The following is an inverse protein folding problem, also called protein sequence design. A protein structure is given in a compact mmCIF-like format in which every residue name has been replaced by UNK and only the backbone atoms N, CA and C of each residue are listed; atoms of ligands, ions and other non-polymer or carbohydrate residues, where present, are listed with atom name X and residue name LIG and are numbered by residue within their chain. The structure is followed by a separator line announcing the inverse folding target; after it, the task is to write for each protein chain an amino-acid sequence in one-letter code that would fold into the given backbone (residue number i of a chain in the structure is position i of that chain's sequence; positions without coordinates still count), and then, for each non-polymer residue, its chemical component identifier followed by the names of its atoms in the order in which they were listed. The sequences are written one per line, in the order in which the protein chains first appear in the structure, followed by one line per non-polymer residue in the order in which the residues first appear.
data_IF_754864916123
#
_entry.id   IF_754864916123
#
_cell.length_a   1.000
_cell.length_b   1.000
_cell.length_c   1.000
_cell.angle_alpha   90.00
_cell.angle_beta   90.00
_cell.angle_gamma   90.00
#
_symmetry.space_group_name_H-M   'P 1'
#
loop_
_entity.id
_entity.type
_entity.pdbx_description
1 polymer ?
#
# COMPACT_ATOMS: atom_id res chain seq x y z
N UNK A 1 -24.79 18.66 17.41
CA UNK A 1 -23.49 18.93 16.57
C UNK A 1 -23.82 17.28 15.62
N UNK A 2 -23.63 17.39 14.47
CA UNK A 2 -23.70 16.10 13.69
C UNK A 2 -22.01 15.64 13.46
N UNK A 3 -21.48 14.49 14.03
CA UNK A 3 -20.26 14.31 13.68
C UNK A 3 -20.15 13.30 12.57
N UNK A 4 -19.21 13.27 11.77
CA UNK A 4 -18.65 12.90 10.53
C UNK A 4 -18.24 11.10 10.81
N UNK A 5 -18.78 10.01 10.29
CA UNK A 5 -18.12 9.17 10.72
C UNK A 5 -16.81 9.24 9.44
N UNK A 6 -15.72 8.20 9.65
CA UNK A 6 -14.71 8.68 8.51
C UNK A 6 -13.54 7.07 8.42
N UNK A 7 -13.82 6.67 7.71
CA UNK A 7 -13.35 5.26 7.90
C UNK A 7 -11.59 5.40 7.31
N UNK A 8 -11.08 4.72 7.71
CA UNK A 8 -9.98 4.92 7.53
C UNK A 8 -8.73 3.15 7.09
N UNK A 9 -8.23 2.61 6.36
CA UNK A 9 -7.70 1.90 5.91
C UNK A 9 -6.59 1.31 6.70
N UNK A 10 -6.09 0.38 7.57
CA UNK A 10 -4.47 0.04 7.84
C UNK A 10 -4.29 -1.09 7.29
N UNK A 11 -3.14 -1.06 6.58
CA UNK A 11 -2.78 -2.23 5.34
C UNK A 11 -1.09 -2.87 6.21
N UNK A 12 -0.99 -4.11 6.71
CA UNK A 12 -0.11 -4.80 6.94
C UNK A 12 1.21 -4.72 5.77
N UNK A 13 2.68 -4.65 6.05
CA UNK A 13 3.85 -4.91 5.14
C UNK A 13 4.88 -5.21 5.90
N UNK A 14 5.13 -6.09 5.22
CA UNK A 14 6.68 -6.73 5.88
C UNK A 14 7.93 -5.78 5.16
N UNK A 15 8.84 -5.41 5.72
CA UNK A 15 10.04 -4.14 5.50
C UNK A 15 11.14 -5.34 5.48
N UNK A 16 11.43 -5.94 4.10
CA UNK A 16 12.50 -6.95 3.54
C UNK A 16 13.59 -6.01 3.06
N UNK A 17 15.15 -6.12 3.46
CA UNK A 17 16.26 -5.47 2.60
C UNK A 17 16.80 -6.77 2.21
N UNK A 18 16.85 -6.62 0.74
CA UNK A 18 17.72 -7.31 0.10
C UNK A 18 19.51 -7.13 -0.49
N UNK A 19 20.08 -7.69 -1.27
CA UNK A 19 21.63 -6.79 -1.41
C UNK A 19 20.89 -7.12 -2.98
N UNK A 20 21.31 -5.65 -3.37
CA UNK A 20 21.13 -5.78 -5.09
C UNK A 20 21.43 -6.51 -6.24
N UNK A 21 22.45 -7.43 -5.47
CA UNK A 21 22.66 -8.39 -6.34
C UNK A 21 21.61 -10.03 -6.38
N UNK A 22 21.22 -9.85 -4.90
CA UNK A 22 20.29 -11.02 -4.46
C UNK A 22 18.98 -10.95 -4.47
N UNK A 23 18.56 -9.68 -5.39
CA UNK A 23 17.23 -8.99 -5.05
C UNK A 23 15.90 -10.48 -5.74
N UNK A 24 16.20 -11.12 -6.54
CA UNK A 24 16.07 -12.10 -7.34
C UNK A 24 16.23 -13.06 -6.44
N UNK A 25 16.82 -14.07 -5.60
CA UNK A 25 17.40 -14.92 -5.18
C UNK A 25 16.20 -15.33 -3.65
N UNK A 26 14.94 -14.45 -3.16
CA UNK A 26 14.55 -14.38 -2.05
C UNK A 26 15.48 -14.45 -1.00
N UNK A 27 16.74 -14.38 -0.65
CA UNK A 27 17.67 -13.89 0.07
C UNK A 27 17.45 -12.54 0.86
N UNK A 28 16.78 -12.10 1.72
CA UNK A 28 16.68 -10.97 2.49
C UNK A 28 16.45 -11.25 3.74
N UNK A 29 17.14 -10.10 4.58
CA UNK A 29 17.08 -9.51 6.03
C UNK A 29 15.85 -8.85 6.42
N UNK A 30 15.38 -8.79 7.60
CA UNK A 30 14.21 -7.55 8.40
C UNK A 30 14.93 -6.45 8.20
N UNK A 31 14.46 -5.49 7.73
CA UNK A 31 15.04 -4.28 8.08
C UNK A 31 14.53 -3.49 9.48
N UNK A 32 15.42 -3.32 10.36
CA UNK A 32 15.54 -3.22 11.22
C UNK A 32 15.51 -1.35 12.00
N UNK A 33 14.43 -1.03 12.62
CA UNK A 33 14.17 0.42 12.60
C UNK A 33 14.99 1.44 13.47
N UNK A 34 15.58 0.50 14.67
CA UNK A 34 16.30 1.03 15.61
C UNK A 34 18.13 0.60 14.69
N UNK A 35 18.43 0.54 13.56
CA UNK A 35 19.50 0.96 12.79
C UNK A 35 19.63 2.05 12.13
N UNK A 36 18.37 2.71 12.52
CA UNK A 36 18.42 4.41 11.49
C UNK A 36 18.29 5.36 12.56
N UNK A 37 17.60 5.13 13.73
CA UNK A 37 17.41 5.66 14.76
C UNK A 37 18.48 7.11 14.86
N UNK A 38 19.80 7.05 14.82
CA UNK A 38 20.56 7.76 15.29
C UNK A 38 21.07 8.90 14.29
N UNK A 39 20.83 7.81 12.75
CA UNK A 39 20.77 8.57 11.56
C UNK A 39 19.81 9.63 10.92
N UNK A 40 18.41 9.09 11.56
CA UNK A 40 17.10 10.06 11.85
C UNK A 40 17.51 11.51 12.13
N UNK A 41 18.00 11.20 13.63
CA UNK A 41 18.15 12.21 14.86
C UNK A 41 19.44 12.95 13.79
N UNK A 42 20.30 12.74 13.84
CA UNK A 42 21.18 13.32 12.54
C UNK A 42 21.09 14.30 11.47
N UNK A 43 20.20 13.36 10.52
CA UNK A 43 19.36 14.21 9.64
C UNK A 43 18.12 15.30 9.83
N UNK A 44 17.79 14.95 10.75
CA UNK A 44 16.65 15.98 11.58
C UNK A 44 17.60 17.09 11.95
N UNK A 45 18.98 16.80 13.04
CA UNK A 45 19.11 18.38 13.30
C UNK A 45 20.17 19.04 12.09
N UNK A 46 20.19 18.34 11.12
CA UNK A 46 20.89 18.73 9.73
C UNK A 46 20.14 19.50 8.66
N UNK A 47 18.57 18.96 9.19
CA UNK A 47 17.68 19.66 8.28
C UNK A 47 17.50 19.09 6.29
N UNK A 48 18.08 17.47 6.37
CA UNK A 48 18.68 16.91 5.59
C UNK A 48 17.71 15.62 5.45
N UNK A 49 16.58 15.28 6.18
CA UNK A 49 15.48 14.73 6.17
C UNK A 49 14.34 14.65 5.39
N UNK A 50 14.73 15.67 4.05
CA UNK A 50 13.72 15.67 3.30
C UNK A 50 13.82 15.32 1.79
N UNK A 51 12.98 14.78 1.65
CA UNK A 51 13.47 14.27 -0.42
C UNK A 51 12.19 14.86 -1.23
N UNK A 52 12.95 15.32 -2.63
CA UNK A 52 11.95 16.13 -3.62
C UNK A 52 11.26 14.50 -4.45
N UNK A 53 10.22 14.51 -4.75
CA UNK A 53 9.32 13.24 -5.53
C UNK A 53 8.45 14.59 -6.60
N UNK A 54 9.40 14.43 -7.76
CA UNK A 54 8.03 15.42 -8.43
C UNK A 54 7.42 16.91 -7.85
N UNK A 55 6.87 17.16 -7.76
CA UNK A 55 6.54 18.59 -7.06
C UNK A 55 5.79 18.24 -5.40
N UNK A 56 6.16 17.28 -5.17
CA UNK A 56 6.13 17.08 -3.57
C UNK A 56 7.33 17.07 -2.82
N UNK A 57 7.70 17.68 -1.78
CA UNK A 57 8.34 16.98 -0.58
C UNK A 57 7.48 16.31 0.60
N UNK A 58 8.56 15.09 0.42
CA UNK A 58 8.44 14.03 1.71
C UNK A 58 9.27 13.75 2.79
N UNK A 59 8.52 13.78 4.17
CA UNK A 59 9.87 14.28 5.32
C UNK A 59 8.97 12.95 6.07
N UNK A 60 9.82 12.31 6.65
CA UNK A 60 9.27 11.74 8.29
C UNK A 60 9.80 12.38 9.13
N UNK A 61 8.68 13.10 9.79
CA UNK A 61 8.77 13.75 10.68
C UNK A 61 8.84 13.35 12.13
N UNK A 62 8.02 11.97 12.23
CA UNK A 62 8.00 11.63 13.75
C UNK A 62 9.05 10.33 13.35
N UNK A 63 9.70 9.65 14.27
CA UNK A 63 10.15 8.26 14.48
C UNK A 63 10.85 7.81 15.94
N UNK A 64 9.34 7.70 16.60
CA UNK A 64 9.21 7.24 17.70
C UNK A 64 9.06 5.62 18.56
N UNK A 65 10.13 5.25 19.48
CA UNK A 65 10.31 4.24 20.00
C UNK A 65 9.43 4.32 21.17
N UNK A 66 8.46 3.53 21.35
CA UNK A 66 7.48 3.36 22.28
C UNK A 66 7.95 1.93 23.25
N UNK A 67 7.05 1.57 24.20
CA UNK A 67 7.00 0.76 24.88
C UNK A 67 6.37 -0.74 24.16
N UNK A 68 7.12 -1.98 24.41
CA UNK A 68 7.29 -3.23 23.46
C UNK A 68 7.60 -3.43 22.22
N UNK A 69 8.78 -2.49 21.84
CA UNK A 69 9.60 -2.71 20.59
C UNK A 69 8.68 -2.09 19.12
N UNK A 70 8.05 -1.50 19.87
CA UNK A 70 6.86 -0.59 18.65
C UNK A 70 7.23 0.92 18.64
N UNK A 71 7.41 0.99 16.97
CA UNK A 71 7.72 2.69 16.62
C UNK A 71 6.43 3.00 15.74
N UNK A 72 6.38 4.35 16.18
CA UNK A 72 5.75 5.30 15.92
C UNK A 72 6.35 6.11 14.84
N UNK A 73 5.97 6.00 13.25
CA UNK A 73 6.29 6.82 11.97
C UNK A 73 4.90 7.69 11.54
N UNK A 74 5.54 9.09 11.79
CA UNK A 74 4.54 9.84 11.05
C UNK A 74 5.33 10.72 9.82
N UNK A 75 4.70 10.38 8.44
CA UNK A 75 5.11 10.71 7.45
C UNK A 75 4.68 12.30 6.67
N UNK A 76 5.45 12.92 6.22
CA UNK A 76 4.15 14.19 5.52
C UNK A 76 4.51 14.46 4.14
N UNK A 77 3.42 14.33 3.04
CA UNK A 77 3.61 14.79 2.04
C UNK A 77 3.05 16.43 1.86
N UNK A 78 4.70 16.89 1.70
CA UNK A 78 4.09 18.45 1.65
C UNK A 78 4.12 19.20 0.06
N UNK A 79 3.16 19.81 -0.01
CA UNK A 79 2.54 20.55 -1.81
C UNK A 79 3.27 21.96 -1.98
N UNK A 80 4.04 21.85 -2.75
CA UNK A 80 4.19 23.24 -3.20
C UNK A 80 3.42 24.13 -4.76
N UNK A 81 2.68 22.74 -4.54
CA UNK A 81 1.88 23.85 -6.00
C UNK A 81 0.11 23.06 -5.68
N UNK A 82 -0.54 23.09 -6.04
CA UNK A 82 -2.44 22.66 -6.44
C UNK A 82 -2.52 22.64 -5.14
N UNK A 83 -2.63 24.61 -4.35
CA UNK A 83 -3.26 24.54 -2.91
C UNK A 83 -5.12 24.50 -3.15
N UNK A 84 -5.55 24.25 -2.35
CA UNK A 84 -6.99 24.17 -2.05
C UNK A 84 -7.54 26.15 -2.58
N UNK A 85 -8.47 25.71 -2.95
CA UNK A 85 -8.82 27.23 -2.77
C UNK A 85 -10.27 27.40 -1.75
N UNK A 86 -10.18 28.52 -1.09
CA UNK A 86 -11.25 29.13 -0.22
C UNK A 86 -12.29 29.60 -0.73
N UNK A 87 -13.62 29.35 -0.81
CA UNK A 87 -14.81 30.20 -0.66
C UNK A 87 -15.30 30.43 0.18
N UNK A 88 -15.44 32.06 0.48
CA UNK A 88 -15.88 32.47 1.65
C UNK A 88 -17.74 32.45 1.41
N UNK A 89 -18.58 32.83 2.58
CA UNK A 89 -19.78 32.38 2.79
C UNK A 89 -20.94 34.03 1.26
N UNK A 90 -19.95 34.82 1.24
CA UNK A 90 -20.42 35.45 0.27
C UNK A 90 -20.21 34.93 -1.34
N UNK A 91 -19.12 33.63 -1.47
CA UNK A 91 -19.06 33.42 -2.55
C UNK A 91 -17.43 34.06 -3.40
N UNK A 92 -16.70 34.63 -2.37
CA UNK A 92 -15.48 35.29 -3.00
C UNK A 92 -14.63 33.99 -3.04
N UNK A 93 -14.00 34.40 -4.12
CA UNK A 93 -12.51 33.42 -4.00
C UNK A 93 -11.33 33.65 -3.69
N UNK A 94 -10.43 33.14 -2.57
CA UNK A 94 -8.94 33.24 -2.72
C UNK A 94 -8.55 31.72 -2.80
N UNK A 95 -6.99 31.59 -2.56
CA UNK A 95 -5.91 30.89 -3.12
C UNK A 95 -5.82 29.97 -1.38
N UNK A 96 -5.33 29.17 -0.21
CA UNK A 96 -5.05 28.75 0.25
C UNK A 96 -4.02 29.41 0.67
N UNK A 97 -2.73 29.15 -0.06
CA UNK A 97 -1.74 30.01 -0.16
C UNK A 97 -1.79 31.16 0.12
N UNK A 98 -2.71 32.12 -0.21
CA UNK A 98 -2.44 33.62 0.48
C UNK A 98 -2.86 33.30 2.10
N UNK A 99 -3.29 32.65 2.54
CA UNK A 99 -3.88 32.40 3.72
C UNK A 99 -2.56 31.86 4.62
N UNK A 100 -1.51 30.95 4.27
CA UNK A 100 -0.51 30.72 5.07
C UNK A 100 1.05 31.76 4.74
N UNK A 101 1.69 31.62 5.41
CA UNK A 101 2.92 32.11 5.55
C UNK A 101 4.32 31.46 4.69
N UNK A 102 5.30 32.27 3.94
CA UNK A 102 6.17 31.85 3.10
C UNK A 102 6.87 30.28 3.72
N UNK A 103 6.79 30.22 4.82
CA UNK A 103 7.65 29.08 5.69
C UNK A 103 6.54 27.98 6.10
N UNK A 104 5.40 28.03 5.18
CA UNK A 104 4.82 27.65 5.82
C UNK A 104 4.41 26.10 4.51
N UNK A 105 3.96 25.05 4.69
CA UNK A 105 3.43 24.15 3.91
C UNK A 105 2.16 23.64 4.43
N UNK A 106 1.65 23.12 3.27
CA UNK A 106 -0.03 22.77 3.69
C UNK A 106 0.30 20.64 3.40
N UNK A 107 0.37 19.87 4.46
CA UNK A 107 1.01 18.57 4.28
C UNK A 107 -0.18 17.58 4.51
N UNK A 108 -0.30 16.31 4.34
CA UNK A 108 -1.03 15.64 4.19
C UNK A 108 -0.47 14.10 5.13
N UNK A 109 -0.76 14.14 6.09
CA UNK A 109 -0.02 12.94 7.06
C UNK A 109 -0.06 11.36 6.34
N UNK A 110 0.53 10.85 6.52
CA UNK A 110 0.46 9.21 6.90
C UNK A 110 1.17 8.50 7.94
N UNK A 111 0.79 8.26 8.64
CA UNK A 111 0.68 7.42 10.42
C UNK A 111 1.02 5.93 9.71
N UNK A 112 2.10 5.39 10.60
CA UNK A 112 2.62 3.69 10.22
C UNK A 112 3.43 3.65 11.97
N UNK A 113 2.91 2.32 12.24
CA UNK A 113 3.22 1.39 13.61
C UNK A 113 4.09 0.45 13.06
N UNK A 114 5.32 0.41 13.11
CA UNK A 114 6.22 -0.55 13.46
C UNK A 114 6.30 -1.80 14.22
N UNK A 115 5.93 -2.68 14.21
CA UNK A 115 5.76 -4.22 15.13
C UNK A 115 7.20 -4.48 15.13
N UNK A 116 8.42 -4.50 16.18
CA UNK A 116 9.68 -4.74 15.46
C UNK A 116 9.87 -6.17 16.14
N UNK A 117 8.37 -6.58 17.20
CA UNK A 117 8.71 -8.51 16.92
C UNK A 117 8.10 -9.33 16.23
N UNK A 118 6.91 -8.54 15.60
CA UNK A 118 6.29 -9.42 14.04
C UNK A 118 6.97 -8.91 12.70
N UNK A 119 7.89 -8.16 12.85
CA UNK A 119 8.71 -7.41 11.65
C UNK A 119 7.58 -6.73 10.49
N UNK A 120 6.15 -6.20 11.25
CA UNK A 120 5.56 -5.62 10.36
C UNK A 120 5.44 -4.18 10.74
N UNK A 121 5.35 -3.78 9.43
CA UNK A 121 4.67 -2.17 9.09
C UNK A 121 3.39 -1.75 8.81
N UNK A 122 2.47 -1.12 9.94
CA UNK A 122 1.15 -1.05 9.87
C UNK A 122 0.94 0.70 9.26
N UNK A 123 0.75 0.63 7.85
CA UNK A 123 0.52 2.04 6.84
C UNK A 123 -0.94 2.54 7.47
N UNK A 124 -1.07 3.98 7.00
CA UNK A 124 -2.27 4.04 6.86
C UNK A 124 -2.24 3.97 5.72
N UNK A 125 -3.74 4.11 5.25
CA UNK A 125 -4.13 4.04 3.57
C UNK A 125 -4.80 5.15 3.56
N UNK A 126 -4.08 6.36 2.84
CA UNK A 126 -4.84 7.88 2.31
C UNK A 126 -4.68 8.43 1.10
N UNK A 127 -5.50 8.34 0.28
CA UNK A 127 -5.44 8.86 -0.95
C UNK A 127 -4.39 9.81 -1.32
N UNK A 128 -4.24 10.80 -0.99
CA UNK A 128 -3.32 12.33 -0.90
C UNK A 128 -2.27 12.57 -0.35
N UNK A 129 -2.00 11.13 0.65
CA UNK A 129 -0.95 11.28 1.17
C UNK A 129 0.13 10.50 1.00
N UNK A 130 1.60 10.56 1.36
CA UNK A 130 2.33 9.64 0.91
C UNK A 130 1.84 7.85 1.03
N UNK A 131 1.73 7.34 -0.44
CA UNK A 131 1.37 5.84 -0.33
C UNK A 131 2.95 5.03 -0.20
N UNK A 132 2.50 3.50 0.20
CA UNK A 132 3.64 2.71 0.61
C UNK A 132 4.99 2.80 -0.24
N UNK A 133 4.56 3.24 -2.12
CA UNK A 133 5.78 3.23 -2.75
C UNK A 133 7.25 4.29 -2.49
N UNK A 134 5.85 5.50 -2.25
CA UNK A 134 6.91 6.85 -2.07
C UNK A 134 7.58 6.80 -0.12
N UNK A 135 6.95 5.88 0.02
CA UNK A 135 7.44 5.80 1.94
C UNK A 135 8.95 4.22 1.68
N UNK A 136 8.53 3.65 0.71
CA UNK A 136 9.83 2.53 0.80
C UNK A 136 10.90 3.50 -0.15
N UNK A 137 10.78 3.99 -1.28
CA UNK A 137 11.77 5.13 -1.95
C UNK A 137 12.27 6.02 -0.68
N UNK A 138 11.36 6.43 0.24
CA UNK A 138 12.08 7.60 1.15
C UNK A 138 12.87 7.04 2.07
N UNK A 139 12.91 5.19 2.22
CA UNK A 139 13.51 4.70 3.39
C UNK A 139 14.98 4.60 2.49
N UNK A 140 14.71 4.02 1.16
CA UNK A 140 15.94 3.57 -0.11
C UNK A 140 17.02 4.58 0.30
N UNK A 141 16.36 6.16 -0.50
CA UNK A 141 17.71 6.52 -0.08
C UNK A 141 18.05 7.68 1.03
N UNK A 142 17.62 7.43 2.09
CA UNK A 142 17.59 8.09 3.60
C UNK A 142 18.55 7.30 4.31
N UNK A 143 18.05 6.13 4.17
CA UNK A 143 18.35 4.87 5.32
C UNK A 143 19.33 3.73 4.94
N UNK A 144 19.04 3.44 3.59
CA UNK A 144 19.60 2.19 3.09
C UNK A 144 20.88 2.46 2.14
N UNK A 145 21.69 1.71 2.38
CA UNK A 145 22.92 1.34 1.67
C UNK A 145 23.12 1.51 0.56
N UNK A 146 23.80 1.97 -0.43
CA UNK A 146 24.04 1.73 -1.91
C UNK A 146 23.34 0.41 -2.29
N UNK A 147 24.39 -0.91 -1.57
CA UNK A 147 24.54 -2.00 -2.05
C UNK A 147 22.96 -2.97 -1.49
N UNK A 148 22.48 -2.44 -1.24
CA UNK A 148 20.62 -2.29 -0.81
C UNK A 148 19.69 -1.81 -1.34
N UNK A 149 18.83 -2.82 -1.42
CA UNK A 149 17.44 -2.51 -1.75
C UNK A 149 16.07 -2.36 -0.40
N UNK A 150 15.69 -2.01 0.37
CA UNK A 150 14.39 -1.86 0.89
C UNK A 150 13.26 -2.48 0.30
N UNK A 151 12.79 -3.43 0.51
CA UNK A 151 10.86 -3.28 0.05
C UNK A 151 10.10 -3.58 0.92
N UNK A 152 8.90 -3.06 0.61
CA UNK A 152 7.45 -3.32 1.51
C UNK A 152 6.77 -4.16 0.85
N UNK A 153 6.85 -5.18 1.20
CA UNK A 153 5.74 -6.64 0.59
C UNK A 153 4.76 -6.80 1.80
N UNK A 154 3.33 -6.06 0.97
CA UNK A 154 2.09 -6.81 1.65
C UNK A 154 2.11 -8.20 2.45
N UNK A 155 1.41 -7.92 3.43
CA UNK A 155 0.94 -9.39 3.77
C UNK A 155 -0.15 -9.66 3.02
N UNK A 156 0.04 -10.93 2.47
CA UNK A 156 -1.51 -11.59 1.81
C UNK A 156 -2.46 -12.35 2.63
N UNK A 157 -3.83 -11.67 2.69
CA UNK A 157 -4.87 -12.44 3.66
C UNK A 157 -4.67 -13.86 2.61
N UNK A 158 -4.26 -14.65 3.14
CA UNK A 158 -4.04 -16.34 2.12
C UNK A 158 -5.44 -17.06 2.15
N UNK A 159 -6.06 -16.93 3.55
CA UNK A 159 -7.50 -17.76 3.05
C UNK A 159 -8.28 -16.89 2.57
N UNK A 160 -8.52 -15.58 2.35
CA UNK A 160 -8.96 -14.95 1.15
C UNK A 160 -8.97 -15.42 -0.31
N UNK A 161 -7.48 -15.47 -0.30
CA UNK A 161 -6.20 -15.78 -1.45
C UNK A 161 -6.89 -16.98 -2.05
N UNK A 162 -6.99 -18.24 -0.96
CA UNK A 162 -7.08 -19.80 -1.05
C UNK A 162 -8.54 -19.65 -1.45
N UNK A 163 -9.22 -18.80 -1.27
CA UNK A 163 -10.95 -19.14 -1.56
C UNK A 163 -11.25 -18.54 -2.96
N UNK A 164 -10.36 -17.69 -3.35
CA UNK A 164 -10.63 -17.12 -4.54
C UNK A 164 -9.93 -18.83 -5.62
N UNK A 165 -9.12 -18.61 -5.07
CA UNK A 165 -8.12 -19.74 -5.98
C UNK A 165 -9.27 -21.16 -6.33
N UNK A 166 -9.65 -21.42 -5.36
CA UNK A 166 -10.36 -22.59 -5.04
C UNK A 166 -11.80 -22.40 -5.80
N UNK A 167 -12.26 -21.45 -6.17
CA UNK A 167 -13.19 -21.38 -6.53
C UNK A 167 -13.63 -21.04 -8.24
N UNK A 168 -14.40 -21.40 -8.83
CA UNK A 168 -14.53 -21.44 -10.53
C UNK A 168 -14.72 -20.22 -10.64
N UNK A 169 -13.72 -19.51 -12.12
CA UNK A 169 -13.83 -17.68 -12.60
C UNK A 169 -14.30 -18.02 -13.86
N UNK A 170 -15.41 -16.81 -13.70
CA UNK A 170 -16.25 -16.65 -14.44
C UNK A 170 -15.95 -15.09 -15.29
N UNK A 171 -15.05 -14.06 -14.59
CA UNK A 171 -14.85 -13.03 -15.37
C UNK A 171 -13.12 -12.39 -14.87
N UNK A 172 -12.08 -11.67 -15.18
CA UNK A 172 -10.93 -10.73 -14.62
C UNK A 172 -10.91 -9.25 -15.03
N UNK A 173 -11.34 -8.31 -14.75
CA UNK A 173 -10.47 -7.11 -14.86
C UNK A 173 -9.43 -6.12 -13.95
N UNK A 174 -8.21 -6.36 -15.42
CA UNK A 174 -6.79 -6.19 -14.78
C UNK A 174 -6.34 -4.89 -15.53
N UNK A 175 -5.88 -4.25 -14.78
CA UNK A 175 -5.09 -3.00 -15.10
C UNK A 175 -3.79 -2.98 -14.46
N UNK A 176 -2.82 -2.39 -15.46
CA UNK A 176 -1.22 -2.41 -15.38
C UNK A 176 -0.35 -1.36 -16.34
N UNK A 177 0.43 -0.48 -14.87
CA UNK A 177 1.20 0.38 -15.21
C UNK A 177 2.30 -0.01 -16.29
N UNK A 178 2.87 0.35 -17.14
CA UNK A 178 4.19 -0.49 -18.16
C UNK A 178 5.16 0.82 -17.52
N UNK A 179 5.71 1.42 -16.65
CA UNK A 179 6.33 2.26 -16.37
C UNK A 179 7.67 1.56 -15.92
N UNK A 180 7.25 0.43 -15.10
CA UNK A 180 8.30 -0.57 -14.59
C UNK A 180 8.36 -1.82 -14.67
N UNK A 181 8.80 -2.63 -14.80
CA UNK A 181 9.51 -3.83 -14.90
C UNK A 181 8.08 -4.87 -14.19
N UNK A 182 7.42 -6.05 -14.95
CA UNK A 182 7.38 -7.44 -14.29
C UNK A 182 8.21 -7.82 -13.35
N UNK A 183 7.38 -8.53 -11.98
CA UNK A 183 7.83 -9.31 -11.02
C UNK A 183 8.78 -10.61 -11.71
N UNK A 184 10.10 -11.39 -11.17
CA UNK A 184 10.77 -12.28 -11.70
C UNK A 184 10.09 -13.27 -11.33
N UNK A 185 8.54 -13.38 -10.60
CA UNK A 185 7.72 -14.86 -10.30
C UNK A 185 7.00 -14.70 -11.19
N UNK A 186 6.87 -13.69 -11.95
CA UNK A 186 5.88 -13.70 -13.27
C UNK A 186 6.16 -14.69 -14.54
N UNK A 187 5.32 -16.15 -14.60
CA UNK A 187 5.04 -16.65 -15.33
C UNK A 187 5.49 -15.95 -16.65
N UNK A 188 6.41 -16.09 -17.58
CA UNK A 188 6.81 -15.35 -18.88
C UNK A 188 6.24 -16.16 -20.32
N UNK A 189 5.30 -17.06 -19.77
CA UNK A 189 4.70 -17.41 -21.05
C UNK A 189 3.09 -17.64 -20.69
N UNK A 190 2.83 -17.14 -19.42
CA UNK A 190 1.32 -16.44 -18.67
C UNK A 190 0.68 -15.48 -19.68
N UNK A 191 -0.85 -15.48 -19.43
CA UNK A 191 -1.22 -14.71 -20.02
C UNK A 191 -1.23 -12.97 -19.89
N UNK A 192 -0.63 -12.67 -18.68
CA UNK A 192 -0.55 -11.81 -17.88
C UNK A 192 0.69 -10.95 -18.14
N UNK A 193 2.05 -11.88 -18.41
CA UNK A 193 3.33 -11.39 -18.93
C UNK A 193 2.88 -11.03 -20.52
N UNK A 194 2.04 -11.91 -21.42
CA UNK A 194 1.76 -12.00 -22.58
C UNK A 194 1.14 -10.32 -22.72
N UNK A 195 0.38 -9.80 -22.13
CA UNK A 195 -0.56 -8.81 -22.05
C UNK A 195 0.49 -7.74 -21.78
N UNK A 196 1.21 -7.86 -21.20
CA UNK A 196 1.82 -6.78 -20.52
C UNK A 196 2.82 -6.46 -21.67
N UNK A 197 3.79 -7.54 -22.32
CA UNK A 197 4.85 -7.06 -23.63
C UNK A 197 3.70 -6.69 -24.96
N UNK A 198 2.77 -7.54 -25.45
CA UNK A 198 2.21 -6.60 -26.28
C UNK A 198 1.81 -4.84 -25.86
N UNK A 199 1.44 -4.89 -24.56
CA UNK A 199 0.97 -3.09 -24.61
C UNK A 199 2.58 -2.09 -24.77
N UNK A 200 3.39 -3.20 -24.21
CA UNK A 200 5.04 -2.25 -24.24
C UNK A 200 5.46 -2.33 -25.40
N UNK A 201 5.35 -2.98 -26.39
CA UNK A 201 5.65 -3.01 -27.94
C UNK A 201 5.01 -1.68 -28.68
N UNK A 202 4.05 -1.30 -28.51
CA UNK A 202 3.24 0.37 -28.84
C UNK A 202 3.45 1.16 -27.64
N UNK A 203 4.49 1.30 -26.63
CA UNK A 203 4.80 2.21 -25.97
C UNK A 203 3.71 2.87 -25.26
N UNK A 204 2.40 1.96 -24.56
CA UNK A 204 1.18 1.86 -24.16
C UNK A 204 2.20 2.55 -22.49
N UNK A 205 1.32 3.60 -21.71
CA UNK A 205 1.69 3.87 -20.13
C UNK A 205 1.24 3.00 -19.22
N UNK A 206 -0.07 2.37 -19.87
CA UNK A 206 -1.46 1.89 -19.02
C UNK A 206 -1.84 0.98 -19.88
N UNK A 207 -2.13 -0.20 -19.44
CA UNK A 207 -3.00 -1.44 -20.38
C UNK A 207 -3.86 -1.85 -19.73
N UNK A 208 -5.30 -2.18 -19.86
CA UNK A 208 -5.92 -2.96 -19.40
C UNK A 208 -7.12 -4.17 -19.81
N UNK A 209 -6.58 -5.35 -19.48
CA UNK A 209 -7.41 -6.25 -20.21
C UNK A 209 -8.70 -6.92 -19.18
N UNK A 210 -9.67 -7.39 -20.10
CA UNK A 210 -10.75 -8.41 -19.78
C UNK A 210 -11.12 -9.59 -20.06
N UNK A 211 -10.84 -10.44 -19.76
CA UNK A 211 -11.51 -12.05 -19.60
C UNK A 211 -12.85 -12.17 -19.31
N UNK A 212 -13.97 -13.06 -19.74
CA UNK A 212 -15.31 -13.21 -19.12
C UNK A 212 -16.22 -13.75 -20.17
N UNK A 213 -16.78 -14.97 -19.43
CA UNK A 213 -18.17 -15.34 -20.16
C UNK A 213 -19.32 -15.10 -20.16
N UNK A 214 -18.97 -13.74 -19.98
CA UNK A 214 -20.46 -13.00 -20.47
C UNK A 214 -21.61 -13.36 -19.65
N UNK A 215 -22.87 -13.74 -20.56
CA UNK A 215 -24.00 -14.33 -20.28
C UNK A 215 -24.15 -15.87 -20.57
N UNK A 216 -23.06 -16.19 -20.86
CA UNK A 216 -23.33 -17.78 -20.93
C UNK A 216 -23.02 -18.76 -19.86
N UNK A 217 -24.13 -19.28 -19.49
CA UNK A 217 -24.69 -19.80 -17.92
C UNK A 217 -23.84 -21.21 -17.94
N UNK A 218 -23.28 -21.40 -16.79
CA UNK A 218 -22.90 -22.90 -16.61
C UNK A 218 -21.59 -23.28 -17.42
N UNK A 219 -21.18 -22.09 -18.32
CA UNK A 219 -19.08 -21.92 -18.46
C UNK A 219 -18.33 -21.30 -17.41
N UNK A 220 -17.59 -21.14 -17.40
CA UNK A 220 -16.18 -21.00 -16.72
C UNK A 220 -15.05 -20.44 -17.35
N UNK A 221 -13.97 -19.62 -17.09
CA UNK A 221 -12.52 -19.90 -17.27
C UNK A 221 -12.14 -21.14 -17.05
N UNK A 222 -11.24 -21.21 -17.73
CA UNK A 222 -10.36 -22.65 -17.15
C UNK A 222 -9.41 -22.23 -15.96
N UNK A 223 -9.64 -23.21 -14.87
CA UNK A 223 -8.95 -23.20 -13.67
C UNK A 223 -7.91 -22.65 -14.03
N UNK A 224 -6.82 -23.56 -14.52
CA UNK A 224 -5.39 -23.40 -14.24
C UNK A 224 -4.51 -22.35 -14.85
N UNK A 225 -5.02 -22.05 -16.36
CA UNK A 225 -4.79 -20.79 -16.71
C UNK A 225 -5.23 -19.45 -15.67
N UNK A 226 -6.68 -19.79 -15.44
CA UNK A 226 -7.17 -18.28 -14.61
C UNK A 226 -6.66 -18.46 -13.19
N UNK A 227 -5.76 -19.48 -12.96
CA UNK A 227 -4.94 -19.67 -11.12
C UNK A 227 -3.14 -18.93 -11.24
N UNK A 228 -2.82 -19.57 -12.36
CA UNK A 228 -1.61 -18.87 -13.19
C UNK A 228 -1.87 -17.18 -13.23
N UNK A 229 -3.46 -16.43 -13.98
CA UNK A 229 -3.35 -15.44 -13.93
C UNK A 229 -3.35 -14.74 -12.19
N UNK A 230 -3.84 -15.16 -11.34
CA UNK A 230 -4.32 -14.75 -10.35
C UNK A 230 -2.72 -14.84 -9.46
N UNK A 231 -2.18 -15.54 -9.50
CA UNK A 231 -0.91 -15.78 -8.86
C UNK A 231 0.45 -14.96 -9.56
N UNK A 232 0.47 -14.25 -10.94
CA UNK A 232 1.12 -13.42 -11.56
C UNK A 232 0.18 -12.25 -11.00
N UNK A 233 -0.95 -11.79 -11.09
CA UNK A 233 -1.28 -10.40 -10.30
C UNK A 233 -0.99 -10.13 -9.33
N UNK A 234 -1.10 -11.02 -8.20
CA UNK A 234 -0.05 -11.12 -6.48
C UNK A 234 1.05 -10.87 -6.62
N UNK A 235 1.70 -11.53 -7.89
CA UNK A 235 3.55 -11.00 -7.57
C UNK A 235 3.69 -9.83 -8.28
N UNK A 236 2.75 -9.17 -8.83
CA UNK A 236 2.97 -7.82 -9.39
C UNK A 236 1.87 -7.09 -9.17
N UNK A 237 1.93 -6.85 -7.50
CA UNK A 237 0.89 -5.74 -6.73
C UNK A 237 1.25 -4.41 -7.41
N UNK A 238 2.70 -4.09 -7.46
CA UNK A 238 3.38 -3.13 -7.99
C UNK A 238 3.04 -3.28 -9.05
N UNK A 239 3.24 -2.05 -10.24
CA UNK A 239 2.22 -1.96 -11.61
C UNK A 239 0.93 -2.28 -12.02
N UNK A 240 0.12 -3.28 -10.97
CA UNK A 240 -1.15 -3.67 -11.25
C UNK A 240 -2.23 -2.80 -10.13
N UNK A 241 -2.72 -1.32 -10.83
CA UNK A 241 -3.68 -0.67 -9.98
C UNK A 241 -5.29 -1.07 -9.93
N UNK A 242 -5.07 -1.84 -10.10
CA UNK A 242 -6.59 -2.52 -10.55
C UNK A 242 -6.82 -3.95 -10.93
N UNK A 243 -7.32 -4.74 -10.00
CA UNK A 243 -7.55 -6.30 -10.48
C UNK A 243 -8.77 -6.48 -9.47
N UNK A 244 -9.59 -7.23 -10.84
CA UNK A 244 -10.95 -8.10 -9.88
C UNK A 244 -11.11 -9.11 -10.75
N UNK A 245 -11.31 -10.28 -9.73
CA UNK A 245 -11.98 -11.57 -10.52
C UNK A 245 -13.53 -11.82 -9.77
N UNK A 246 -13.99 -12.45 -10.66
CA UNK A 246 -15.34 -12.67 -10.22
C UNK A 246 -15.59 -13.93 -10.39
N UNK A 247 -16.07 -14.60 -9.36
CA UNK A 247 -16.00 -16.42 -8.94
C UNK A 247 -17.41 -16.88 -8.87
N UNK A 248 -17.53 -18.34 -8.69
CA UNK A 248 -18.42 -18.95 -8.19
C UNK A 248 -18.12 -19.90 -7.01
N UNK A 249 -19.43 -20.06 -6.16
CA UNK A 249 -19.18 -21.29 -5.32
C UNK A 249 -19.71 -22.47 -5.73
N UNK A 250 -20.64 -22.47 -7.14
CA UNK A 250 -21.01 -23.61 -8.00
C UNK A 250 -21.55 -22.69 -9.37
N UNK A 251 -21.70 -23.80 -10.14
CA UNK A 251 -22.14 -23.33 -11.57
C UNK A 251 -23.14 -22.32 -11.45
N UNK A 252 -23.94 -22.82 -10.77
CA UNK A 252 -25.62 -21.84 -10.88
C UNK A 252 -25.56 -21.02 -9.69
N UNK A 253 -24.24 -20.85 -8.98
CA UNK A 253 -24.11 -19.55 -8.12
C UNK A 253 -24.23 -18.49 -8.85
N UNK A 254 -24.73 -17.00 -7.99
CA UNK A 254 -24.75 -15.65 -8.10
C UNK A 254 -23.16 -15.84 -8.10
N UNK A 255 -22.67 -14.53 -9.47
CA UNK A 255 -21.11 -14.76 -8.84
C UNK A 255 -20.53 -13.30 -8.08
N UNK A 256 -19.67 -13.65 -7.07
CA UNK A 256 -19.22 -13.12 -6.27
C UNK A 256 -18.09 -12.37 -6.88
N UNK A 257 -17.54 -11.16 -6.57
CA UNK A 257 -16.69 -10.37 -6.92
C UNK A 257 -15.78 -10.08 -6.29
N UNK A 258 -14.58 -10.94 -6.20
CA UNK A 258 -12.85 -10.41 -5.35
C UNK A 258 -12.34 -8.82 -5.84
N UNK A 259 -11.77 -8.33 -5.39
CA UNK A 259 -10.45 -7.41 -5.83
C UNK A 259 -9.14 -7.92 -5.33
N UNK A 260 -8.46 -8.70 -6.16
CA UNK A 260 -7.71 -9.16 -6.07
C UNK A 260 -6.29 -8.29 -5.11
N UNK A 261 -6.46 -7.01 -5.12
CA UNK A 261 -5.55 -6.31 -3.95
C UNK A 261 -6.39 -5.81 -2.92
N UNK A 262 -7.38 -5.88 -2.85
CA UNK A 262 -7.78 -6.61 -1.60
C UNK A 262 -7.60 -7.43 -0.45
N UNK A 263 -7.14 -8.68 -1.43
CA UNK A 263 -6.08 -9.50 -0.28
C UNK A 263 -4.91 -9.42 0.22
N UNK A 264 -4.48 -7.67 0.53
CA UNK A 264 -3.63 -6.92 1.22
C UNK A 264 -4.52 -7.29 2.67
N UNK A 265 -3.62 -8.01 3.84
CA UNK A 265 -4.14 -8.31 5.72
C UNK A 265 -4.22 -6.20 5.68
N UNK A 266 -5.41 -6.28 6.16
CA UNK A 266 -5.66 -4.74 5.89
C UNK A 266 -7.06 -4.88 7.19
N UNK A 267 -7.41 -3.80 8.02
CA UNK A 267 -7.89 -3.76 9.07
C UNK A 267 -8.67 -1.93 8.80
N UNK A 268 -9.96 -1.97 9.09
CA UNK A 268 -10.40 -0.36 9.31
C UNK A 268 -10.53 0.18 10.36
N UNK A 269 -10.18 1.15 10.63
CA UNK A 269 -10.28 1.70 11.45
C UNK A 269 -11.59 3.15 11.37
N UNK A 270 -12.32 3.63 12.23
CA UNK A 270 -13.72 4.66 12.36
C UNK A 270 -13.26 6.05 13.52
N UNK A 271 -13.64 6.87 12.68
CA UNK A 271 -13.24 7.92 13.92
C UNK A 271 -14.74 8.91 13.81
N UNK A 272 -15.12 9.68 14.99
CA UNK A 272 -16.50 10.22 15.14
C UNK A 272 -15.48 11.51 14.86
N UNK A 273 -15.58 12.74 13.70
CA UNK A 273 -15.24 13.78 13.50
C UNK A 273 -15.95 15.11 13.75
N UNK A 274 -16.18 15.97 14.44
CA UNK A 274 -16.86 16.80 13.96
C UNK A 274 -16.40 17.61 13.00
N UNK A 275 -17.97 18.45 12.98
CA UNK A 275 -17.65 19.35 11.77
C UNK A 275 -16.36 20.78 12.22
N UNK A 276 -15.65 20.81 10.79
CA UNK A 276 -14.50 21.61 10.81
C UNK A 276 -13.08 21.00 11.32
N UNK A 277 -13.33 19.93 12.21
CA UNK A 277 -12.15 19.36 12.75
C UNK A 277 -11.06 18.94 11.89
N UNK A 278 -9.85 18.68 12.17
CA UNK A 278 -8.93 18.18 11.49
C UNK A 278 -8.41 16.72 12.37
N UNK A 279 -8.65 15.62 11.67
CA UNK A 279 -7.77 14.21 12.89
C UNK A 279 -6.51 14.45 12.50
N UNK A 280 -5.40 14.54 13.98
CA UNK A 280 -4.53 14.24 14.17
C UNK A 280 -3.70 13.41 14.29
N UNK A 281 -2.12 13.36 14.29
CA UNK A 281 -1.37 12.04 13.84
C UNK A 281 -1.34 10.93 15.33
N UNK A 282 -1.78 11.45 16.69
CA UNK A 282 -1.75 11.17 18.05
C UNK A 282 -3.17 10.16 18.11
N UNK A 283 -4.19 10.85 17.84
CA UNK A 283 -5.50 10.29 17.51
C UNK A 283 -5.55 9.30 16.49
N UNK A 284 -4.71 8.98 15.25
CA UNK A 284 -4.77 8.30 14.20
C UNK A 284 -3.65 6.86 14.81
N UNK A 285 -2.53 7.58 15.45
CA UNK A 285 -1.87 6.26 16.13
C UNK A 285 -2.37 5.57 16.79
N UNK A 286 -2.75 6.25 17.83
CA UNK A 286 -3.38 5.57 19.02
C UNK A 286 -4.67 4.81 18.60
N UNK A 287 -5.70 5.17 17.49
CA UNK A 287 -6.43 3.85 16.74
C UNK A 287 -5.84 3.07 16.26
N UNK A 288 -4.94 3.11 15.68
CA UNK A 288 -3.91 1.99 15.03
C UNK A 288 -3.89 1.00 15.58
N UNK A 289 -2.79 1.54 17.15
CA UNK A 289 -2.25 0.95 17.87
C UNK A 289 -3.65 -0.25 18.50
N UNK A 290 -4.46 0.44 18.57
CA UNK A 290 -5.95 -0.10 19.56
C UNK A 290 -6.00 -1.01 18.90
N UNK A 291 -6.30 -1.17 17.34
CA UNK A 291 -7.05 -2.00 16.43
C UNK A 291 -6.09 -3.09 16.34
N UNK A 292 -4.73 -2.79 16.35
CA UNK A 292 -3.46 -3.88 16.38
C UNK A 292 -3.56 -4.09 17.58
N UNK A 293 -3.99 -4.21 18.68
CA UNK A 293 -4.02 -5.28 19.75
C UNK A 293 -5.01 -6.24 19.87
N UNK A 294 -6.29 -5.82 19.15
CA UNK A 294 -7.42 -7.07 18.70
C UNK A 294 -7.25 -8.00 17.38
N UNK A 295 -8.12 -8.31 17.22
CA UNK A 295 -8.30 -9.77 15.84
C UNK A 295 -7.55 -9.29 14.72
N UNK A 296 -6.92 -8.14 14.43
CA UNK A 296 -5.84 -8.31 13.37
C UNK A 296 -4.71 -8.55 13.65
N UNK A 297 -4.23 -8.40 15.28
CA UNK A 297 -3.06 -9.27 15.32
C UNK A 297 -3.04 -10.65 15.64
N UNK A 298 -4.21 -11.19 15.98
CA UNK A 298 -4.83 -12.71 15.76
C UNK A 298 -4.43 -12.96 14.53
N UNK A 299 -4.89 -12.33 13.23
CA UNK A 299 -4.58 -12.73 11.62
C UNK A 299 -3.62 -12.67 11.29
N UNK A 300 -2.74 -11.74 12.12
CA UNK A 300 -1.41 -11.37 11.68
C UNK A 300 -0.09 -12.88 12.14
N UNK A 301 -0.36 -13.14 13.26
CA UNK A 301 -0.16 -14.66 14.19
C UNK A 301 -0.40 -15.26 13.43
N UNK A 302 -1.43 -15.66 12.72
CA UNK A 302 -1.86 -16.82 11.72
C UNK A 302 -1.12 -16.92 11.07
N UNK A 303 -1.28 -15.74 10.09
CA UNK A 303 -0.17 -15.71 8.76
C UNK A 303 0.95 -16.60 9.42
N UNK A 304 1.83 -15.99 10.58
CA UNK A 304 3.40 -16.45 10.63
C UNK A 304 3.36 -17.48 10.96
N UNK A 305 2.38 -18.12 11.85
CA UNK A 305 2.09 -19.90 12.23
C UNK A 305 1.92 -20.49 11.02
N UNK A 306 1.10 -20.53 10.07
CA UNK A 306 1.12 -20.88 8.61
C UNK A 306 2.12 -21.14 7.83
N UNK A 307 3.36 -20.33 7.75
CA UNK A 307 4.56 -20.02 7.35
C UNK A 307 6.08 -19.84 7.40
N UNK A 308 5.96 -19.86 9.25
CA UNK A 308 7.08 -19.76 9.59
C UNK A 308 7.90 -18.60 9.94
N UNK A 309 8.18 -18.51 11.15
CA UNK A 309 8.95 -17.37 11.52
C UNK A 309 10.29 -17.39 10.83
N UNK A 310 10.19 -17.16 9.30
CA UNK A 310 12.02 -17.19 8.99
C UNK A 310 12.41 -16.21 9.39
#
# INVERSE_FOLDING_TARGET
MSAKKKYMKIEAYQMKLFKKEDINNENWAYFKLRNIEDKYNDLKEAKDHQILHGLFKHELSLLANKKNNQYELVFNKLSSTDFPIIIDEEGNFSDMKDNISDDKNIGNLTCAIYDDVNKILLVQVNFNSMNVRQIEKYFNELFVHDDYVLKLEPLINRKFYERVKSKTKSKFEVSMLLNSGVSEKTNRNGIFFKKYEEARSINAVRTSFTFSMGQIKNETLEDTESNLLIEDIVNNQEIVPKAKVSFKEQMDSKPELADLLNMKMNSIVDFDIPERATLREDAILNKIRFNYEDEFKERINEFFRDFGRR
#
